data_IF_003248127509
#
_entry.id   IF_003248127509
#
_cell.length_a   1.000
_cell.length_b   1.000
_cell.length_c   1.000
_cell.angle_alpha   90.00
_cell.angle_beta   90.00
_cell.angle_gamma   90.00
#
_symmetry.space_group_name_H-M   'P 1'
#
loop_
_entity.id
_entity.type
_entity.pdbx_description
1 polymer ?
#
# COMPACT_ATOMS: atom_id res chain seq x y z
N UNK A 1 3.81 2.35 2.13
CA UNK A 1 3.06 1.82 2.45
C UNK A 1 1.71 2.04 1.43
N UNK A 2 0.88 1.19 0.98
CA UNK A 2 0.22 0.49 -0.46
C UNK A 2 -1.46 0.54 0.15
N UNK A 3 -2.49 1.23 -0.34
CA UNK A 3 -3.82 1.53 -0.22
C UNK A 3 -4.44 1.12 -1.58
N UNK A 4 -4.64 -0.08 -1.75
CA UNK A 4 -5.54 -0.12 -3.50
C UNK A 4 -6.89 -0.87 -2.95
N UNK A 5 -8.04 0.51 -2.88
CA UNK A 5 -9.41 -0.17 -3.01
C UNK A 5 -9.86 -0.54 -4.37
N UNK A 6 -9.34 -1.82 -4.67
CA UNK A 6 -10.05 -2.49 -5.50
C UNK A 6 -11.26 -3.70 -5.10
N UNK A 7 -12.07 -3.49 -5.44
CA UNK A 7 -13.58 -3.86 -5.43
C UNK A 7 -13.68 -5.56 -6.50
N UNK A 8 -12.25 -5.81 -6.41
CA UNK A 8 -11.90 -7.69 -7.19
C UNK A 8 -11.95 -8.18 -6.21
N UNK A 9 -13.07 -8.60 -5.44
CA UNK A 9 -14.09 -9.85 -4.72
C UNK A 9 -14.36 -10.82 -5.73
N UNK A 10 -13.92 -11.95 -5.87
CA UNK A 10 -14.70 -12.93 -6.16
C UNK A 10 -13.76 -14.13 -6.58
N UNK A 11 -13.86 -15.03 -5.89
CA UNK A 11 -14.06 -16.45 -5.89
C UNK A 11 -13.31 -17.34 -7.24
N UNK A 12 -12.56 -17.08 -8.03
CA UNK A 12 -11.64 -18.16 -8.84
C UNK A 12 -10.53 -18.21 -8.95
N UNK A 13 -10.04 -19.17 -8.62
CA UNK A 13 -8.32 -19.60 -8.91
C UNK A 13 -8.34 -18.89 -10.58
N UNK A 14 -9.19 -19.27 -11.56
CA UNK A 14 -9.52 -18.40 -12.91
C UNK A 14 -8.99 -17.18 -13.11
N UNK A 15 -9.07 -16.12 -12.27
CA UNK A 15 -9.08 -14.63 -11.59
C UNK A 15 -7.49 -14.87 -11.26
N UNK A 16 -6.94 -15.44 -10.34
CA UNK A 16 -5.65 -15.63 -10.06
C UNK A 16 -4.71 -15.40 -10.99
N UNK A 17 -5.03 -16.96 -12.17
CA UNK A 17 -4.39 -16.88 -13.11
C UNK A 17 -4.47 -16.29 -14.36
N UNK A 18 -5.72 -15.49 -14.28
CA UNK A 18 -5.76 -14.53 -15.68
C UNK A 18 -5.12 -13.22 -15.01
N UNK A 19 -4.78 -13.10 -13.95
CA UNK A 19 -4.20 -11.80 -13.16
C UNK A 19 -2.65 -12.26 -13.28
N UNK A 20 -1.84 -13.13 -13.61
CA UNK A 20 -0.17 -13.63 -13.69
C UNK A 20 -0.61 -13.52 -15.13
N UNK A 21 -1.41 -14.13 -16.20
CA UNK A 21 -1.39 -14.15 -16.95
C UNK A 21 -1.36 -12.59 -17.53
N UNK A 22 -2.18 -11.81 -17.36
CA UNK A 22 -2.37 -10.47 -17.82
C UNK A 22 -0.89 -9.57 -17.59
N UNK A 23 -0.20 -9.70 -15.89
CA UNK A 23 1.01 -9.30 -16.01
C UNK A 23 1.97 -9.51 -16.99
N UNK A 24 2.20 -10.79 -17.59
CA UNK A 24 3.15 -11.68 -18.27
C UNK A 24 2.75 -11.01 -19.35
N UNK A 25 2.15 -11.32 -19.98
CA UNK A 25 1.44 -10.50 -21.37
C UNK A 25 1.86 -9.08 -21.58
N UNK A 26 1.05 -8.18 -19.87
CA UNK A 26 1.97 -6.58 -19.98
C UNK A 26 3.11 -6.25 -20.14
N UNK A 27 3.63 -7.10 -19.31
CA UNK A 27 5.20 -7.29 -19.10
C UNK A 27 5.99 -7.80 -20.27
N UNK A 28 5.48 -8.50 -21.41
CA UNK A 28 6.16 -8.68 -22.68
C UNK A 28 5.63 -7.99 -23.90
N UNK A 29 4.60 -7.13 -24.16
CA UNK A 29 4.05 -6.18 -24.87
C UNK A 29 3.93 -4.80 -24.04
N UNK A 30 4.89 -4.43 -24.79
CA UNK A 30 5.17 -2.45 -25.01
C UNK A 30 3.96 -2.05 -25.39
N UNK A 31 2.98 -2.12 -25.48
CA UNK A 31 1.60 -1.54 -26.34
C UNK A 31 0.61 -1.29 -25.22
N UNK A 32 0.51 0.27 -25.21
CA UNK A 32 -0.59 1.53 -23.91
C UNK A 32 -2.09 0.77 -24.42
N UNK A 33 -2.61 -0.29 -23.93
CA UNK A 33 -4.12 -0.50 -23.26
C UNK A 33 -3.95 -0.05 -22.02
N UNK A 34 -4.71 1.27 -21.46
CA UNK A 34 -4.79 1.69 -20.30
C UNK A 34 -6.45 1.01 -19.58
N UNK A 35 -5.61 0.13 -18.84
CA UNK A 35 -6.40 -0.67 -18.15
C UNK A 35 -5.50 -0.73 -16.26
N UNK A 36 -7.08 -1.69 -15.67
CA UNK A 36 -6.71 -0.93 -13.92
C UNK A 36 -5.38 -1.60 -13.26
N UNK A 37 -5.26 -3.07 -14.08
CA UNK A 37 -4.10 -3.83 -13.19
C UNK A 37 -2.93 -2.89 -13.50
N UNK A 38 -2.51 -2.04 -14.44
CA UNK A 38 -1.35 -1.39 -14.51
C UNK A 38 -0.26 -0.82 -12.96
N UNK A 39 -1.54 -0.15 -12.71
CA UNK A 39 -0.61 0.55 -11.07
C UNK A 39 -0.36 -0.93 -10.64
N UNK A 40 -0.82 -1.49 -10.34
CA UNK A 40 -0.53 -3.36 -9.48
C UNK A 40 0.43 -3.79 -10.11
N UNK A 41 0.99 -4.02 -11.50
CA UNK A 41 1.57 -4.29 -11.58
C UNK A 41 2.91 -3.40 -12.10
N UNK A 42 3.01 -2.03 -12.03
CA UNK A 42 3.87 -1.07 -11.86
C UNK A 42 4.71 -1.26 -10.77
N UNK A 43 3.87 -1.30 -9.23
CA UNK A 43 4.34 -1.25 -8.02
C UNK A 43 5.06 -3.18 -7.75
N UNK A 44 4.35 -3.91 -8.45
CA UNK A 44 5.00 -4.86 -8.38
C UNK A 44 6.54 -5.28 -9.06
N UNK A 45 6.77 -4.15 -9.80
CA UNK A 45 7.61 -4.41 -10.33
C UNK A 45 8.94 -3.66 -9.84
N UNK A 46 8.01 -1.84 -8.87
CA UNK A 46 9.10 -1.88 -8.01
C UNK A 46 9.23 -2.40 -6.93
N UNK A 47 8.60 -3.29 -6.25
CA UNK A 47 8.74 -4.01 -4.93
C UNK A 47 10.43 -5.30 -5.50
N UNK A 48 10.60 -5.64 -6.87
CA UNK A 48 11.66 -6.38 -7.21
C UNK A 48 13.31 -5.78 -7.05
N UNK A 49 13.04 -4.43 -6.94
CA UNK A 49 14.18 -3.71 -6.41
C UNK A 49 14.16 -4.05 -4.68
N UNK A 50 15.87 -3.97 -4.87
CA UNK A 50 16.43 -4.53 -3.39
C UNK A 50 16.84 -3.45 -2.49
N UNK A 51 16.43 -2.16 -2.89
CA UNK A 51 16.00 -0.67 -2.07
C UNK A 51 14.72 -0.65 -1.48
N UNK A 52 13.55 -1.21 -1.60
CA UNK A 52 12.98 -1.87 -1.32
C UNK A 52 12.56 -2.63 -0.09
N UNK A 53 12.30 -2.56 0.85
CA UNK A 53 13.16 -3.39 2.14
C UNK A 53 11.74 -4.08 2.54
N UNK A 54 10.06 -3.24 2.76
CA UNK A 54 8.82 -3.96 3.09
C UNK A 54 8.17 -3.42 2.46
N UNK A 55 6.99 -4.06 2.74
CA UNK A 55 5.68 -3.48 1.97
C UNK A 55 4.69 -3.54 3.20
N UNK A 56 3.93 -2.05 3.52
CA UNK A 56 3.50 -2.10 4.91
C UNK A 56 1.50 -1.95 3.87
N UNK A 57 0.82 -2.54 3.66
CA UNK A 57 -0.30 -2.79 2.92
C UNK A 57 -1.87 -2.40 4.19
N UNK A 58 -2.82 -1.40 3.23
CA UNK A 58 -3.94 -2.04 4.69
C UNK A 58 -4.99 -2.71 3.40
N UNK A 59 -4.88 -3.76 2.44
CA UNK A 59 -5.65 -4.48 1.80
C UNK A 59 -5.13 -5.82 2.10
N UNK A 60 -6.41 -6.29 1.92
CA UNK A 60 -7.05 -7.84 3.00
C UNK A 60 -6.31 -8.73 1.57
N UNK A 61 -6.05 -8.48 0.25
CA UNK A 61 -6.12 -9.44 -0.85
C UNK A 61 -4.24 -10.14 -0.79
N UNK A 62 -4.29 -11.06 -1.72
CA UNK A 62 -2.85 -11.38 -1.22
C UNK A 62 -2.42 -10.99 -3.54
N UNK A 63 -2.79 -10.16 -4.02
CA UNK A 63 -2.28 -9.58 -5.23
C UNK A 63 -1.22 -9.65 -5.80
N UNK A 64 -0.69 -8.76 -5.04
CA UNK A 64 0.66 -8.00 -4.77
C UNK A 64 1.71 -9.26 -4.59
N UNK A 65 1.52 -10.33 -3.86
CA UNK A 65 2.12 -11.09 -3.32
C UNK A 65 2.55 -12.08 -4.24
N UNK A 66 1.43 -12.04 -5.08
CA UNK A 66 1.00 -13.08 -6.09
C UNK A 66 1.90 -12.75 -7.42
N UNK A 67 1.55 -11.79 -7.54
CA UNK A 67 2.86 -10.90 -8.94
C UNK A 67 3.87 -10.90 -8.54
N UNK A 68 4.14 -10.46 -7.01
CA UNK A 68 5.71 -10.16 -6.95
C UNK A 68 6.25 -11.98 -6.89
N UNK A 69 6.04 -13.07 -6.60
CA UNK A 69 6.26 -14.40 -6.88
C UNK A 69 6.05 -14.95 -8.26
N UNK A 70 5.13 -14.29 -8.79
CA UNK A 70 4.75 -14.62 -10.52
C UNK A 70 6.23 -14.22 -10.75
N UNK A 71 7.30 -13.53 -10.63
CA UNK A 71 8.65 -12.40 -11.45
C UNK A 71 9.45 -14.11 -10.77
N UNK A 72 10.52 -13.95 -11.39
CA UNK A 72 11.98 -14.81 -11.19
C UNK A 72 13.07 -13.74 -10.14
N UNK A 73 13.03 -13.27 -10.00
CA UNK A 73 13.84 -12.03 -9.31
C UNK A 73 13.42 -11.91 -7.69
N UNK A 74 12.87 -11.89 -7.02
CA UNK A 74 12.72 -11.77 -5.67
C UNK A 74 11.00 -12.64 -5.42
N UNK A 75 10.91 -12.86 -4.36
CA UNK A 75 10.00 -13.80 -3.48
C UNK A 75 9.54 -12.92 -2.36
N UNK A 76 8.11 -12.85 -2.50
CA UNK A 76 7.26 -12.08 -1.22
C UNK A 76 6.87 -13.17 -0.54
N UNK A 77 6.54 -12.66 0.66
CA UNK A 77 5.97 -13.13 1.81
C UNK A 77 4.69 -12.39 2.75
N UNK A 78 3.69 -12.87 3.01
CA UNK A 78 2.64 -11.76 3.57
C UNK A 78 2.56 -12.09 4.84
N UNK A 79 2.59 -11.16 6.14
CA UNK A 79 2.66 -11.17 7.35
C UNK A 79 1.31 -10.58 7.60
N UNK A 80 0.66 -11.32 8.50
CA UNK A 80 -0.70 -11.46 8.66
C UNK A 80 -0.55 -10.95 10.67
N UNK A 81 0.43 -11.76 11.14
CA UNK A 81 0.17 -12.03 12.41
C UNK A 81 1.51 -12.03 13.07
N UNK A 82 1.76 -11.59 14.62
CA UNK A 82 2.92 -11.68 15.89
C UNK A 82 3.25 -12.93 15.71
N UNK A 83 2.93 -14.22 15.54
CA UNK A 83 3.14 -15.19 15.64
C UNK A 83 4.02 -15.89 14.42
N UNK A 84 4.38 -15.06 13.05
CA UNK A 84 4.86 -15.53 12.27
C UNK A 84 6.01 -15.09 12.00
N UNK A 85 6.62 -14.04 13.17
CA UNK A 85 8.21 -14.10 12.88
C UNK A 85 8.91 -15.29 13.25
N UNK A 86 8.61 -16.62 13.38
CA UNK A 86 9.54 -18.09 13.53
C UNK A 86 10.10 -18.19 11.68
N UNK A 87 11.29 -17.19 11.68
CA UNK A 87 12.21 -17.98 10.80
C UNK A 87 11.85 -17.19 9.28
N UNK A 88 11.26 -15.52 9.49
CA UNK A 88 11.53 -15.33 8.33
C UNK A 88 12.94 -15.20 7.50
N UNK A 89 13.06 -15.79 6.06
CA UNK A 89 13.83 -15.97 5.25
C UNK A 89 14.34 -14.72 4.88
N UNK A 90 15.84 -13.99 5.05
CA UNK A 90 16.39 -12.84 4.82
C UNK A 90 16.22 -12.70 3.87
N UNK A 91 16.01 -13.18 2.73
CA UNK A 91 16.02 -13.44 1.30
C UNK A 91 14.56 -13.13 0.60
N UNK A 92 13.57 -12.72 1.62
CA UNK A 92 12.53 -12.40 1.04
C UNK A 92 11.72 -11.07 1.19
N UNK A 93 11.03 -10.14 0.20
CA UNK A 93 10.44 -8.98 0.78
C UNK A 93 8.75 -9.61 1.46
N UNK A 94 8.91 -8.71 2.73
CA UNK A 94 8.12 -8.85 3.57
C UNK A 94 6.73 -7.48 3.36
N UNK A 95 5.14 -8.46 3.27
CA UNK A 95 4.50 -7.81 2.78
C UNK A 95 3.56 -7.58 4.29
N UNK A 96 3.44 -6.44 5.02
CA UNK A 96 2.52 -6.42 6.12
C UNK A 96 1.36 -5.82 6.09
N UNK A 97 0.13 -6.97 6.50
CA UNK A 97 -1.04 -6.93 6.05
C UNK A 97 -1.72 -6.10 7.75
N UNK A 98 -1.13 -4.93 8.02
CA UNK A 98 -1.94 -4.05 9.31
C UNK A 98 -3.20 -4.04 9.64
N UNK A 99 -4.00 -3.94 8.46
CA UNK A 99 -5.70 -4.35 8.37
C UNK A 99 -6.42 -5.64 9.02
N UNK A 100 -5.58 -6.83 8.53
CA UNK A 100 -5.53 -8.32 8.47
C UNK A 100 -5.69 -8.45 6.84
N UNK A 101 -5.97 -10.18 6.97
CA UNK A 101 -5.45 -10.71 5.50
C UNK A 101 -6.55 -12.15 5.38
N UNK A 102 -7.40 -11.64 4.21
CA UNK A 102 -8.53 -12.38 3.35
C UNK A 102 -7.30 -13.56 2.31
N UNK A 103 -7.11 -14.90 2.46
CA UNK A 103 -6.41 -15.65 1.78
C UNK A 103 -7.75 -16.14 1.15
N UNK A 104 -7.09 -16.77 0.18
CA UNK A 104 -7.97 -17.60 -1.04
C UNK A 104 -8.66 -18.60 -0.16
N UNK A 105 -9.87 -19.51 -0.93
CA UNK A 105 -10.68 -19.76 -0.06
C UNK A 105 -10.43 -21.55 0.29
N UNK A 106 -9.18 -22.25 -0.34
CA UNK A 106 -8.33 -23.33 0.29
C UNK A 106 -7.77 -22.90 1.72
N UNK A 107 -7.65 -21.42 2.09
CA UNK A 107 -6.82 -21.44 3.60
C UNK A 107 -8.01 -20.93 4.98
N UNK A 108 -8.91 -20.69 4.23
CA UNK A 108 -9.58 -20.25 5.21
C UNK A 108 -10.69 -20.93 6.29
N UNK A 109 -10.05 -22.17 6.09
CA UNK A 109 -10.45 -23.58 6.96
C UNK A 109 -9.93 -23.12 8.14
N UNK A 110 -8.17 -22.53 8.67
CA UNK A 110 -7.71 -21.97 9.35
C UNK A 110 -7.50 -21.19 10.11
N UNK A 111 -8.35 -20.42 10.10
CA UNK A 111 -8.26 -18.68 10.99
C UNK A 111 -9.61 -18.61 11.62
N UNK A 112 -9.07 -17.67 12.66
CA UNK A 112 -9.98 -16.82 13.88
C UNK A 112 -10.58 -16.00 13.26
N UNK A 113 -11.60 -15.61 13.13
CA UNK A 113 -12.70 -14.67 12.75
C UNK A 113 -12.32 -13.50 12.97
N UNK A 114 -11.44 -12.98 14.39
CA UNK A 114 -11.46 -12.30 15.17
C UNK A 114 -10.41 -11.00 14.65
N UNK A 115 -9.87 -11.60 13.96
CA UNK A 115 -8.17 -10.69 12.96
C UNK A 115 -8.46 -10.09 12.12
N UNK A 116 -10.20 -9.94 11.67
CA UNK A 116 -9.81 -8.99 10.52
C UNK A 116 -10.85 -8.15 10.79
N UNK A 117 -10.28 -6.55 10.49
CA UNK A 117 -11.08 -5.58 10.86
C UNK A 117 -12.00 -4.77 10.30
N UNK A 118 -13.34 -5.30 10.07
CA UNK A 118 -14.18 -5.20 8.90
C UNK A 118 -15.09 -4.47 9.64
N UNK A 119 -15.16 -3.86 11.06
CA UNK A 119 -15.83 -3.04 11.83
C UNK A 119 -15.47 -1.81 12.64
N UNK A 120 -15.93 -1.03 12.60
CA UNK A 120 -16.17 -0.11 13.40
C UNK A 120 -15.04 0.23 14.96
N UNK A 121 -15.94 -0.77 15.30
CA UNK A 121 -15.82 -1.09 16.82
C UNK A 121 -13.98 -1.61 17.39
N UNK A 122 -13.90 -2.39 16.22
CA UNK A 122 -11.94 -3.08 15.99
C UNK A 122 -11.63 -1.76 15.45
N UNK A 123 -11.83 -0.65 14.98
CA UNK A 123 -10.83 0.42 14.10
C UNK A 123 -11.04 1.12 15.66
N UNK A 124 -11.90 1.31 16.36
CA UNK A 124 -12.03 2.16 18.11
C UNK A 124 -11.28 1.64 18.93
N UNK A 125 -10.75 0.01 18.78
CA UNK A 125 -9.88 -0.67 19.88
C UNK A 125 -8.89 -0.50 19.08
N UNK A 126 -7.80 -1.25 17.77
CA UNK A 126 -6.69 -0.29 17.78
C UNK A 126 -6.26 1.36 18.01
N UNK A 127 -7.35 2.13 17.88
CA UNK A 127 -7.03 3.48 18.43
C UNK A 127 -6.64 3.45 19.49
N UNK A 128 -7.45 2.67 20.78
CA UNK A 128 -7.12 2.30 22.28
C UNK A 128 -6.41 1.62 22.93
N UNK A 129 -5.44 0.62 22.12
CA UNK A 129 -4.45 0.03 21.97
C UNK A 129 -3.00 0.65 21.09
N UNK A 130 -2.71 1.36 21.46
CA UNK A 130 -1.33 2.12 20.93
C UNK A 130 -0.22 0.77 21.20
N UNK A 131 0.17 0.10 21.45
CA UNK A 131 0.77 -1.59 21.60
C UNK A 131 0.16 -2.22 20.65
N UNK A 132 -0.67 -2.02 20.04
CA UNK A 132 -0.87 -3.21 18.63
C UNK A 132 -0.04 -3.60 17.92
N UNK A 133 0.24 -4.74 17.58
CA UNK A 133 1.44 -5.66 16.21
C UNK A 133 1.25 -4.80 15.46
N UNK A 134 0.00 -4.06 14.82
CA UNK A 134 -0.37 -3.12 13.67
C UNK A 134 -0.13 -1.92 14.01
N UNK A 135 0.04 -1.29 15.16
CA UNK A 135 0.00 0.39 15.56
C UNK A 135 2.21 0.60 15.19
N UNK A 136 2.62 -0.79 16.08
CA UNK A 136 3.91 -0.94 16.20
C UNK A 136 5.42 -1.21 15.22
N UNK A 137 4.52 -2.14 14.13
CA UNK A 137 4.79 -2.33 13.25
C UNK A 137 5.23 -0.94 12.06
N UNK A 138 3.83 -0.08 11.82
CA UNK A 138 4.16 1.14 11.34
C UNK A 138 5.25 2.22 11.98
N UNK A 139 4.68 2.06 13.12
CA UNK A 139 6.08 3.07 13.45
C UNK A 139 7.33 2.47 13.51
N UNK A 140 7.61 1.53 13.29
CA UNK A 140 9.04 1.06 13.07
C UNK A 140 9.24 0.94 11.81
N UNK A 141 8.61 1.47 10.71
CA UNK A 141 8.58 1.21 9.07
C UNK A 141 9.12 3.12 9.20
N UNK A 142 8.00 3.78 9.92
CA UNK A 142 7.67 5.41 9.59
C UNK A 142 9.17 6.14 10.06
N UNK A 143 9.49 5.15 11.22
CA UNK A 143 10.66 5.89 12.37
C UNK A 143 12.12 5.76 11.57
N UNK A 144 12.36 4.45 11.34
CA UNK A 144 13.31 3.65 10.83
C UNK A 144 13.54 3.87 8.81
N UNK A 145 12.99 4.09 8.23
CA UNK A 145 13.07 4.05 6.79
C UNK A 145 11.81 5.00 5.98
N UNK A 146 12.38 5.49 5.10
CA UNK A 146 11.74 6.59 3.87
C UNK A 146 10.32 5.75 3.19
N UNK A 147 9.35 5.99 3.23
CA UNK A 147 8.24 5.65 3.11
C UNK A 147 7.35 6.35 1.78
N UNK A 148 7.31 5.37 1.08
CA UNK A 148 6.59 6.26 0.03
C UNK A 148 5.22 5.81 -0.05
N UNK A 149 4.07 6.22 -0.15
CA UNK A 149 2.57 6.26 0.32
C UNK A 149 2.28 5.88 -1.50
N UNK A 150 1.33 4.83 -1.39
CA UNK A 150 0.41 4.99 -3.07
C UNK A 150 -0.83 4.33 -2.98
N UNK A 151 -1.63 5.27 -3.31
CA UNK A 151 -2.98 4.80 -3.63
C UNK A 151 -3.81 4.81 -2.39
N UNK A 152 -3.32 6.30 -1.66
CA UNK A 152 -3.71 6.45 -0.24
C UNK A 152 -4.48 7.45 -0.31
N UNK A 153 -5.17 8.25 0.25
CA UNK A 153 -5.84 9.54 1.04
C UNK A 153 -4.83 10.52 2.30
N UNK A 154 -5.09 9.15 2.62
CA UNK A 154 -4.15 9.60 4.01
C UNK A 154 -4.81 10.70 4.98
N UNK A 155 -6.39 10.43 4.70
CA UNK A 155 -7.54 11.09 5.51
C UNK A 155 -7.66 10.39 6.76
N UNK A 156 -7.39 9.29 7.20
CA UNK A 156 -7.35 8.47 8.12
C UNK A 156 -6.81 8.97 9.50
N UNK A 157 -7.84 9.17 10.38
CA UNK A 157 -7.27 9.39 11.74
C UNK A 157 -6.25 9.16 12.51
N UNK A 158 -6.30 7.60 12.49
CA UNK A 158 -5.83 6.61 12.66
C UNK A 158 -3.97 6.85 11.95
N UNK A 159 -3.95 6.92 10.93
CA UNK A 159 -2.90 7.23 9.97
C UNK A 159 -2.47 8.61 10.74
N UNK A 160 -3.01 9.19 10.84
CA UNK A 160 -2.36 10.77 10.61
C UNK A 160 -2.07 10.64 12.42
N UNK A 161 -2.45 9.90 13.33
CA UNK A 161 -1.94 10.25 14.47
C UNK A 161 -0.70 9.31 14.73
N UNK A 162 -1.00 7.93 13.63
CA UNK A 162 0.51 7.55 14.09
C UNK A 162 1.80 8.25 13.28
N UNK A 163 1.83 9.03 11.70
CA UNK A 163 2.53 9.75 11.48
C UNK A 163 2.76 10.85 11.83
N UNK A 164 2.22 11.73 13.37
CA UNK A 164 2.46 12.75 13.76
C UNK A 164 3.26 12.33 15.47
N UNK A 165 3.00 10.88 15.48
CA UNK A 165 3.96 10.49 16.40
C UNK A 165 5.59 9.67 15.66
N UNK A 166 5.22 9.32 15.02
CA UNK A 166 6.61 8.86 14.23
C UNK A 166 7.27 9.97 14.20
N UNK A 167 6.67 10.92 13.27
CA UNK A 167 7.71 12.74 12.40
C UNK A 167 8.03 13.21 14.21
N UNK A 168 7.78 12.88 15.27
CA UNK A 168 8.66 13.36 16.86
C UNK A 168 9.06 12.90 17.10
N UNK A 169 9.88 11.72 16.58
CA UNK A 169 10.63 10.70 17.24
C UNK A 169 11.38 10.01 16.08
N UNK A 170 11.08 10.40 14.42
CA UNK A 170 11.37 9.57 13.91
C UNK A 170 13.34 10.28 13.15
N UNK A 171 14.10 9.45 13.18
CA UNK A 171 15.31 9.69 12.76
C UNK A 171 15.79 9.51 11.01
N UNK A 172 14.71 9.11 10.40
CA UNK A 172 14.47 9.03 9.19
C UNK A 172 13.62 10.15 8.60
N UNK A 173 14.69 10.32 7.12
CA UNK A 173 14.24 11.26 6.07
C UNK A 173 12.35 11.38 6.17
N UNK A 174 12.28 12.66 4.98
CA UNK A 174 10.70 12.89 4.48
C UNK A 174 9.89 11.73 4.24
N UNK A 175 8.89 11.44 4.28
CA UNK A 175 8.21 10.60 3.27
C UNK A 175 7.65 11.21 2.39
N UNK A 176 7.39 10.22 1.24
CA UNK A 176 6.71 10.85 0.10
C UNK A 176 4.80 10.25 0.05
N UNK A 177 4.15 10.95 -0.95
CA UNK A 177 2.91 10.55 -1.29
C UNK A 177 2.24 11.21 -2.46
N UNK A 178 2.11 10.02 -3.39
CA UNK A 178 1.46 10.12 -5.12
C UNK A 178 0.18 10.63 -5.00
N UNK A 179 -0.23 11.86 -5.03
CA UNK A 179 -1.62 12.01 -5.42
C UNK A 179 -1.69 12.58 -6.74
N UNK A 180 -3.11 12.22 -7.28
CA UNK A 180 -3.82 12.68 -8.52
C UNK A 180 -4.34 14.11 -8.01
N UNK A 181 -4.19 15.29 -9.00
CA UNK A 181 -4.53 16.39 -8.77
C UNK A 181 -5.96 16.55 -8.81
N UNK A 182 -6.69 16.95 -7.69
CA UNK A 182 -8.21 17.65 -7.22
C UNK A 182 -8.15 18.39 -8.58
N UNK A 183 -8.61 18.33 -9.69
CA UNK A 183 -9.55 19.10 -10.20
C UNK A 183 -10.97 19.92 -9.72
N UNK A 184 -10.61 21.08 -9.35
CA UNK A 184 -12.13 21.61 -8.69
C UNK A 184 -13.21 22.01 -9.35
N UNK A 185 -13.87 20.75 -9.58
CA UNK A 185 -15.43 21.04 -10.38
C UNK A 185 -16.48 21.33 -9.10
N UNK A 186 -17.06 22.62 -9.61
CA UNK A 186 -18.08 22.82 -8.77
C UNK A 186 -17.81 23.10 -7.41
N UNK A 187 -17.47 24.89 -7.06
CA UNK A 187 -16.81 24.97 -5.81
C UNK A 187 -15.60 25.30 -6.14
N UNK A 188 -14.57 26.08 -7.10
CA UNK A 188 -13.33 26.38 -6.92
C UNK A 188 -12.77 26.46 -5.44
N UNK A 189 -13.26 27.71 -4.35
CA UNK A 189 -12.81 28.23 -3.71
C UNK A 189 -12.31 27.39 -2.32
N UNK A 190 -13.43 26.36 -2.00
CA UNK A 190 -14.03 25.51 -0.97
C UNK A 190 -12.64 24.25 -1.64
N UNK A 191 -13.08 23.18 -2.56
CA UNK A 191 -11.95 22.23 -2.82
C UNK A 191 -10.35 23.09 -2.65
N UNK A 192 -10.09 23.90 -3.25
CA UNK A 192 -8.71 24.65 -3.23
C UNK A 192 -8.59 24.84 -1.79
N UNK A 193 -9.44 25.51 -1.09
CA UNK A 193 -8.91 25.14 0.52
C UNK A 193 -8.77 24.06 1.30
N UNK A 194 -9.10 23.32 0.45
CA UNK A 194 -9.46 21.77 1.09
C UNK A 194 -8.47 20.88 1.07
N UNK A 195 -7.68 21.41 -0.25
CA UNK A 195 -6.70 20.96 -0.70
C UNK A 195 -5.27 21.41 0.05
N UNK A 196 -5.29 22.97 -0.09
CA UNK A 196 -4.38 23.57 0.84
C UNK A 196 -3.92 23.02 2.41
N UNK A 197 -5.65 22.98 2.96
CA UNK A 197 -5.15 22.34 4.62
C UNK A 197 -4.74 21.02 4.38
N UNK A 198 -5.61 20.14 3.78
CA UNK A 198 -5.02 18.76 3.59
C UNK A 198 -3.19 18.61 3.35
N UNK A 199 -2.83 19.00 2.47
CA UNK A 199 -1.26 19.50 2.15
C UNK A 199 -0.47 20.26 3.48
N UNK A 200 -1.19 21.26 3.82
CA UNK A 200 -0.55 21.90 5.34
C UNK A 200 -0.15 20.23 6.70
N UNK A 201 -1.54 19.69 6.45
CA UNK A 201 -1.39 18.76 7.28
C UNK A 201 -0.52 17.51 6.93
N UNK A 202 -0.40 17.65 5.86
CA UNK A 202 0.39 16.13 5.39
C UNK A 202 1.80 16.56 5.95
N UNK A 203 2.14 18.06 5.62
CA UNK A 203 3.28 18.44 5.57
C UNK A 203 3.78 18.75 7.28
N UNK A 204 2.83 18.68 8.35
CA UNK A 204 2.90 18.89 9.94
C UNK A 204 3.21 17.28 10.06
N UNK A 205 3.12 16.01 9.40
CA UNK A 205 3.28 15.26 10.13
C UNK A 205 4.27 14.52 8.96
N UNK A 206 5.42 14.87 8.37
CA UNK A 206 6.60 14.99 7.22
C UNK A 206 6.28 14.33 6.23
N UNK A 207 4.87 14.50 5.51
CA UNK A 207 4.91 13.54 4.42
C UNK A 207 4.78 15.04 3.39
N UNK A 208 5.69 14.66 2.09
CA UNK A 208 5.95 15.66 1.16
C UNK A 208 4.89 15.23 -0.01
N UNK A 209 3.96 15.94 -0.54
CA UNK A 209 2.75 15.90 -1.08
C UNK A 209 3.84 15.70 -2.80
N UNK A 210 3.53 14.60 -3.62
CA UNK A 210 3.98 14.68 -5.40
C UNK A 210 2.44 14.46 -5.97
N UNK A 211 2.51 15.76 -6.54
CA UNK A 211 1.43 15.92 -7.71
C UNK A 211 1.73 14.85 -8.87
N UNK A 212 1.37 13.90 -9.22
CA UNK A 212 1.37 13.01 -10.46
C UNK A 212 1.22 14.15 -11.78
N UNK A 213 -0.44 14.00 -12.05
CA UNK A 213 -0.86 14.90 -12.69
C UNK A 213 -2.65 14.88 -12.72
N UNK A 214 -3.48 15.00 -13.49
CA UNK A 214 -5.04 15.59 -13.12
C UNK A 214 -5.92 14.24 -13.21
N UNK A 215 -5.53 12.84 -13.93
CA UNK A 215 -5.96 11.62 -13.73
C UNK A 215 -4.85 10.54 -13.32
N UNK A 216 -5.98 9.65 -12.55
CA UNK A 216 -4.82 8.45 -11.62
C UNK A 216 -3.97 7.91 -12.56
N UNK A 217 -4.37 7.80 -14.00
CA UNK A 217 -2.90 6.54 -14.67
C UNK A 217 -1.66 7.93 -14.84
N UNK A 218 -1.79 9.18 -14.35
CA UNK A 218 -0.88 9.79 -14.01
C UNK A 218 0.32 9.28 -12.61
N UNK A 219 -0.44 8.62 -11.80
CA UNK A 219 0.55 7.91 -11.20
C UNK A 219 0.87 6.24 -11.25
N UNK A 220 0.52 6.08 -12.37
CA UNK A 220 0.95 4.93 -12.96
C UNK A 220 2.06 4.84 -13.57
N UNK A 221 1.95 6.14 -14.43
CA UNK A 221 3.23 6.64 -15.25
C UNK A 221 4.38 7.29 -14.21
N UNK A 222 3.97 7.90 -12.93
CA UNK A 222 4.92 8.19 -12.17
C UNK A 222 5.80 6.78 -11.84
N UNK A 223 4.80 5.80 -11.29
CA UNK A 223 5.08 4.79 -10.57
C UNK A 223 6.59 4.03 -11.38
N UNK A 224 5.99 3.98 -12.72
CA UNK A 224 6.83 3.36 -13.99
C UNK A 224 8.32 4.15 -14.28
N UNK A 225 8.59 5.49 -13.95
CA UNK A 225 9.20 6.35 -14.41
C UNK A 225 9.93 5.96 -12.92
N UNK A 226 10.04 5.61 -11.85
CA UNK A 226 10.72 5.57 -10.90
C UNK A 226 11.54 4.11 -11.16
N UNK A 227 10.26 3.16 -11.84
CA UNK A 227 10.97 1.68 -12.24
C UNK A 227 12.33 2.21 -13.06
N UNK A 228 12.47 3.16 -13.86
CA UNK A 228 13.42 3.55 -15.10
C UNK A 228 14.40 3.96 -14.26
N UNK A 229 14.54 4.67 -13.28
CA UNK A 229 15.70 5.07 -12.47
C UNK A 229 16.67 4.29 -12.32
N UNK A 230 16.08 2.93 -12.21
CA UNK A 230 17.12 2.11 -11.08
C UNK A 230 17.56 1.23 -12.29
#
# INVERSE_FOLDING_TARGET
MLYLQHQIYGKDESKKENLIKSYIEWKEKKTKEKKSPEFLFNVAELCQNDSIKAVVTYNYDEFLSILINSNSIRKAEDVFHFQQQKSVAHDKLLIYHVHGFIPGPQSIIKQNPENIVLAYDEYFQNMLEPFSWQTTTQLHFLMNYTCLFLGTSLNDINMLRILSYAKKYSRASNHYVIFKEENAKNNETISSALNLIHSSVLEEVGIQKIIAGDEYYHIYEMVKKINDIN
#
